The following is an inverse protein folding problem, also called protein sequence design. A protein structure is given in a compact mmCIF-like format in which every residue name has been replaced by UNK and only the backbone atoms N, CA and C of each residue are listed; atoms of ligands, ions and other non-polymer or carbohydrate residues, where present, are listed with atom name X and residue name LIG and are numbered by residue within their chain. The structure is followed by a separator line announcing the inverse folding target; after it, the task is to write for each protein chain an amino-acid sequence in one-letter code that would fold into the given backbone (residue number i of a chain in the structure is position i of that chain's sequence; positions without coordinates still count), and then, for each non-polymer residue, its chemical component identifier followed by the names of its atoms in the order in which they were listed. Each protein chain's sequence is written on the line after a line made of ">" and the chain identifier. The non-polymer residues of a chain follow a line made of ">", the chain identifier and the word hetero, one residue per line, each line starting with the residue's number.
data_IF_926477892378
#
_entry.id   IF_926477892378
#
_cell.length_a   1.000
_cell.length_b   1.000
_cell.length_c   1.000
_cell.angle_alpha   90.00
_cell.angle_beta   90.00
_cell.angle_gamma   90.00
#
_symmetry.space_group_name_H-M   'P 1'
#
loop_
_entity.id
_entity.type
_entity.pdbx_description
1 polymer ?
#
# COMPACT_ATOMS: atom_id res chain seq x y z
N UNK A 1 3.10 -10.83 -13.15
CA UNK A 1 3.57 -11.46 -11.95
C UNK A 1 4.65 -9.81 -11.41
N UNK A 2 5.04 -9.50 -10.06
CA UNK A 2 5.81 -8.57 -10.20
C UNK A 2 7.07 -9.09 -9.59
N UNK A 3 8.30 -8.30 -9.27
CA UNK A 3 9.51 -9.01 -9.03
C UNK A 3 9.35 -8.54 -7.48
N UNK A 4 10.43 -9.38 -6.93
CA UNK A 4 11.33 -9.62 -5.47
C UNK A 4 10.85 -7.76 -5.46
N UNK A 5 12.05 -7.08 -6.08
CA UNK A 5 12.07 -5.44 -5.33
C UNK A 5 11.17 -4.74 -5.65
N UNK A 6 9.68 -4.46 -6.27
CA UNK A 6 8.59 -4.36 -6.55
C UNK A 6 7.81 -4.61 -5.19
N UNK A 7 7.64 -6.41 -4.87
CA UNK A 7 7.00 -6.15 -3.80
C UNK A 7 7.79 -5.50 -2.45
N UNK A 8 9.19 -5.06 -2.26
CA UNK A 8 9.32 -4.47 -1.37
C UNK A 8 9.09 -3.05 -1.45
N UNK A 9 9.03 -2.86 -2.46
CA UNK A 9 8.74 -0.94 -2.46
C UNK A 9 7.41 -1.04 -2.21
N UNK A 10 6.33 -1.53 -2.60
CA UNK A 10 5.26 -1.84 -2.73
C UNK A 10 4.78 -1.98 -0.65
N UNK A 11 5.44 -2.95 -0.55
CA UNK A 11 5.06 -3.11 0.85
C UNK A 11 5.62 -2.13 1.63
N UNK A 12 6.71 -1.17 1.30
CA UNK A 12 7.12 0.26 2.45
C UNK A 12 6.10 0.94 2.13
N UNK A 13 6.05 1.29 0.95
CA UNK A 13 4.40 2.22 0.72
C UNK A 13 3.02 1.90 1.39
N UNK A 14 3.03 0.30 1.24
CA UNK A 14 1.41 0.44 2.11
C UNK A 14 2.10 0.63 3.49
N UNK A 15 2.71 0.15 3.93
CA UNK A 15 3.55 0.80 5.77
C UNK A 15 3.41 2.20 5.88
N UNK A 16 3.99 3.40 4.59
CA UNK A 16 3.68 4.39 4.68
C UNK A 16 2.42 5.12 5.09
N UNK A 17 1.60 4.54 4.22
CA UNK A 17 -0.05 4.84 4.20
C UNK A 17 -0.26 5.04 5.20
N UNK A 18 0.01 3.67 5.64
CA UNK A 18 -0.88 3.01 6.82
C UNK A 18 -1.00 4.22 8.08
N UNK A 19 0.61 4.74 8.16
CA UNK A 19 0.94 5.28 9.14
C UNK A 19 0.06 6.79 9.01
N UNK A 20 -0.09 7.16 7.66
CA UNK A 20 -0.57 8.26 7.70
C UNK A 20 -2.33 8.15 7.51
N UNK A 21 -3.03 7.12 7.47
CA UNK A 21 -4.34 6.77 7.67
C UNK A 21 -4.75 6.86 8.88
N UNK A 22 -3.68 6.06 9.70
CA UNK A 22 -4.01 6.78 11.59
C UNK A 22 -4.13 7.92 11.84
N UNK A 23 -3.04 8.92 11.09
CA UNK A 23 -3.62 10.26 11.43
C UNK A 23 -4.42 10.78 11.09
N UNK A 24 -5.00 10.67 9.82
CA UNK A 24 -5.97 11.55 8.75
C UNK A 24 -7.45 10.76 8.57
N UNK A 25 -7.23 9.37 8.78
CA UNK A 25 -8.10 8.59 8.44
C UNK A 25 -9.05 9.08 7.30
N UNK A 26 -8.50 8.94 6.28
CA UNK A 26 -9.07 9.37 5.00
C UNK A 26 -9.27 7.62 3.99
N UNK A 27 -10.43 8.23 3.10
CA UNK A 27 -11.12 6.96 2.68
C UNK A 27 -9.95 6.99 1.16
N UNK A 28 -9.54 8.02 0.77
CA UNK A 28 -8.95 7.88 -0.66
C UNK A 28 -7.40 7.14 -0.39
N UNK A 29 -6.55 7.17 1.01
CA UNK A 29 -5.60 6.24 1.62
C UNK A 29 -5.92 5.07 2.02
N UNK A 30 -6.91 4.70 2.16
CA UNK A 30 -7.53 3.15 2.61
C UNK A 30 -7.29 2.58 1.04
N UNK A 31 -8.14 3.44 -0.08
CA UNK A 31 -8.11 2.98 -1.47
C UNK A 31 -6.96 2.66 -2.37
N UNK A 32 -6.18 3.54 -1.68
CA UNK A 32 -4.57 3.69 -2.23
C UNK A 32 -3.91 2.03 -1.96
N UNK A 33 -4.24 2.16 -0.55
CA UNK A 33 -3.48 1.05 0.01
C UNK A 33 -4.45 -0.43 -0.09
N UNK A 34 -5.39 -0.40 -0.82
CA UNK A 34 -5.97 -1.54 -1.48
C UNK A 34 -5.33 -1.73 -2.87
N UNK A 35 -5.72 -0.88 -3.52
CA UNK A 35 -4.90 -0.95 -4.91
C UNK A 35 -3.56 -1.76 -4.50
N UNK A 36 -2.61 -1.58 -3.68
CA UNK A 36 -1.16 -1.40 -3.53
C UNK A 36 -1.45 -3.23 -3.04
N UNK A 37 -2.36 -3.12 -2.07
CA UNK A 37 -2.42 -5.05 -1.67
C UNK A 37 -2.56 -5.71 -2.66
N UNK A 38 -3.67 -5.73 -3.73
CA UNK A 38 -3.78 -5.94 -5.18
C UNK A 38 -2.97 -6.61 -5.41
N UNK A 39 -2.06 -6.04 -6.07
CA UNK A 39 -0.58 -6.03 -6.81
C UNK A 39 0.18 -6.51 -6.05
N UNK A 40 0.16 -6.73 -4.78
CA UNK A 40 0.83 -7.82 -4.14
C UNK A 40 0.60 -9.08 -4.33
N UNK A 41 -1.13 -9.10 -4.25
CA UNK A 41 -2.00 -10.58 -4.42
C UNK A 41 -1.55 -11.27 -6.20
N UNK A 42 -1.40 -10.30 -6.79
CA UNK A 42 -1.28 -10.74 -8.38
C UNK A 42 0.45 -11.21 -8.36
#
# INVERSE_FOLDING_TARGET
>A
MITAADRIKITAQIAVLNEIALEYNGKTIDNIIQQLEMRLAD
#
